data_IF_796194759526
#
_entry.id   IF_796194759526
#
_cell.length_a   1.000
_cell.length_b   1.000
_cell.length_c   1.000
_cell.angle_alpha   90.00
_cell.angle_beta   90.00
_cell.angle_gamma   90.00
#
_symmetry.space_group_name_H-M   'P 1'
#
loop_
_entity.id
_entity.type
_entity.pdbx_description
1 polymer ?
#
# COMPACT_ATOMS: atom_id res chain seq x y z
N UNK A 1 8.98 -9.05 -1.62
CA UNK A 1 7.95 -8.90 -2.75
C UNK A 1 6.63 -9.45 -2.33
N UNK A 2 6.52 -10.80 -1.25
CA UNK A 2 5.17 -11.32 -0.58
C UNK A 2 4.68 -10.13 -0.15
N UNK A 3 4.87 -9.18 0.18
CA UNK A 3 4.11 -7.70 0.81
C UNK A 3 3.30 -7.13 -0.29
N UNK A 4 4.23 -6.34 -1.05
CA UNK A 4 4.48 -5.76 -1.96
C UNK A 4 2.81 -6.39 -3.37
N UNK A 5 3.13 -7.81 -3.52
CA UNK A 5 2.22 -8.59 -4.00
C UNK A 5 0.90 -8.60 -3.45
N UNK A 6 0.60 -9.07 -2.19
CA UNK A 6 -0.57 -8.93 -0.63
C UNK A 6 -1.44 -7.39 -1.05
N UNK A 7 -0.32 -6.13 -0.97
CA UNK A 7 -0.55 -5.11 -1.09
C UNK A 7 -1.50 -4.73 -2.66
N UNK A 8 -0.59 -4.97 -3.76
CA UNK A 8 -1.29 -5.13 -4.96
C UNK A 8 -2.52 -6.00 -5.08
N UNK A 9 -2.13 -6.85 -4.60
CA UNK A 9 -3.74 -8.20 -4.63
C UNK A 9 -5.34 -7.04 -4.10
N UNK A 10 -5.46 -5.99 -3.43
CA UNK A 10 -6.09 -5.04 -2.60
C UNK A 10 -6.74 -3.74 -3.88
N UNK A 11 -5.34 -2.93 -3.75
CA UNK A 11 -5.07 -1.88 -4.54
C UNK A 11 -4.60 -1.54 -5.82
N UNK A 12 -4.05 -2.55 -6.41
CA UNK A 12 -3.51 -2.85 -7.47
C UNK A 12 -4.80 -3.23 -8.41
N UNK A 13 -4.67 -2.82 -9.77
CA UNK A 13 -5.46 -3.38 -11.19
C UNK A 13 -6.04 -4.47 -10.97
N UNK A 14 -7.50 -4.85 -10.72
CA UNK A 14 -7.99 -5.78 -10.26
C UNK A 14 -8.11 -6.17 -9.04
N UNK A 15 -7.72 -5.56 -8.39
CA UNK A 15 -8.12 -5.92 -6.88
C UNK A 15 -8.81 -5.22 -5.98
N UNK A 16 -9.10 -5.92 -4.53
CA UNK A 16 -10.49 -5.90 -4.13
C UNK A 16 -11.01 -4.95 -4.19
N UNK A 17 -10.14 -3.81 -3.53
CA UNK A 17 -10.32 -2.33 -3.75
C UNK A 17 -9.14 -1.60 -4.51
N UNK A 18 -9.83 -1.93 -5.59
CA UNK A 18 -8.50 -1.85 -6.93
C UNK A 18 -8.98 0.04 -6.77
N UNK A 19 -7.76 0.51 -6.78
CA UNK A 19 -7.56 2.28 -6.79
C UNK A 19 -6.53 2.51 -7.73
N UNK A 20 -5.93 1.23 -9.02
CA UNK A 20 -4.77 1.40 -9.44
C UNK A 20 -3.56 1.42 -9.07
N UNK A 21 -3.55 1.20 -8.17
CA UNK A 21 -2.01 1.20 -7.71
C UNK A 21 -0.66 0.46 -7.99
N UNK A 22 0.47 1.49 -8.39
CA UNK A 22 1.72 0.36 -9.09
C UNK A 22 2.74 -0.15 -8.33
N UNK A 23 3.24 -0.80 -8.72
CA UNK A 23 4.30 -1.67 -7.77
C UNK A 23 4.97 -0.41 -7.06
N UNK A 24 5.29 0.23 -7.86
CA UNK A 24 6.44 1.56 -7.49
C UNK A 24 5.92 2.21 -6.59
N UNK A 25 4.34 2.82 -6.37
CA UNK A 25 3.85 3.89 -5.68
C UNK A 25 4.16 2.54 -4.30
N UNK A 26 2.99 1.45 -4.55
CA UNK A 26 3.47 0.44 -3.24
C UNK A 26 4.55 0.39 -2.87
N UNK A 27 5.26 0.22 -3.59
CA UNK A 27 7.22 0.08 -2.51
C UNK A 27 7.64 1.30 -1.96
N UNK A 28 7.28 2.78 -2.44
CA UNK A 28 7.44 4.12 -1.65
C UNK A 28 6.46 4.42 -0.74
N UNK A 29 4.93 3.90 -0.66
CA UNK A 29 4.62 4.15 0.24
C UNK A 29 4.99 2.98 1.71
N UNK A 30 5.12 1.85 1.29
CA UNK A 30 5.73 1.01 2.35
C UNK A 30 7.14 1.42 2.87
N UNK A 31 8.15 1.52 1.73
CA UNK A 31 9.34 2.55 2.38
C UNK A 31 8.94 3.74 3.33
N UNK A 32 8.22 4.70 3.42
CA UNK A 32 7.43 5.82 4.32
C UNK A 32 7.35 5.14 5.75
N UNK A 33 6.37 4.38 5.33
CA UNK A 33 5.72 3.37 6.72
C UNK A 33 7.06 2.83 7.50
N UNK A 34 7.52 2.67 6.75
CA UNK A 34 8.83 1.67 7.81
C UNK A 34 9.79 3.04 8.01
N UNK A 35 9.84 3.78 7.35
CA UNK A 35 10.93 4.94 7.82
C UNK A 35 10.42 5.84 8.88
N UNK A 36 8.67 6.19 9.18
CA UNK A 36 8.18 6.14 10.21
C UNK A 36 8.24 5.62 11.52
N UNK A 37 9.15 4.67 11.60
CA UNK A 37 9.56 4.09 12.51
C UNK A 37 8.00 2.89 13.26
N UNK A 38 7.51 2.81 12.14
CA UNK A 38 6.59 1.31 12.29
C UNK A 38 6.87 -0.39 13.01
N UNK A 39 5.95 -1.12 13.42
CA UNK A 39 6.81 -1.87 13.86
C UNK A 39 6.38 -3.07 12.81
N UNK A 40 6.40 -2.85 11.65
CA UNK A 40 6.68 -4.14 10.64
C UNK A 40 6.60 -5.09 10.53
N UNK A 41 5.36 -6.08 10.69
CA UNK A 41 5.22 -7.69 10.32
C UNK A 41 4.84 -7.82 9.32
N UNK A 42 4.09 -7.19 8.06
CA UNK A 42 3.63 -7.38 6.76
C UNK A 42 2.12 -7.88 7.06
N UNK A 43 1.31 -7.32 8.17
CA UNK A 43 0.23 -7.77 8.34
C UNK A 43 -0.64 -6.65 7.81
N UNK A 44 -2.52 -7.01 7.89
CA UNK A 44 -3.12 -6.39 7.45
C UNK A 44 -3.25 -4.78 7.70
N UNK A 45 -2.50 -4.53 8.88
CA UNK A 45 -2.66 -3.14 9.61
C UNK A 45 -1.39 -2.12 8.95
N UNK A 46 -0.29 -2.89 8.67
CA UNK A 46 0.54 -2.86 7.56
C UNK A 46 0.01 -1.88 6.14
N UNK A 47 -0.87 -3.01 5.48
CA UNK A 47 -1.70 -2.72 4.49
C UNK A 47 -2.05 -1.75 4.44
N UNK A 48 -2.98 -0.90 5.52
CA UNK A 48 -3.99 -0.09 5.61
C UNK A 48 -3.25 0.99 5.53
N UNK A 49 -1.89 0.96 6.52
CA UNK A 49 -0.80 2.22 6.78
C UNK A 49 -0.82 2.47 5.27
N UNK A 50 0.08 1.46 4.64
CA UNK A 50 0.19 1.76 2.95
C UNK A 50 -0.70 2.37 2.19
N UNK A 51 -2.24 1.82 2.35
CA UNK A 51 -3.26 2.46 1.96
C UNK A 51 -3.26 3.72 2.04
N UNK A 52 -3.10 4.36 3.52
CA UNK A 52 -3.33 5.67 3.74
C UNK A 52 -2.24 6.20 3.36
N UNK A 53 -1.17 6.08 3.19
CA UNK A 53 0.31 6.85 2.76
C UNK A 53 -0.41 6.81 1.21
N UNK A 54 -0.58 5.90 0.73
CA UNK A 54 -1.35 6.33 -1.00
C UNK A 54 -2.15 7.34 -0.94
N UNK A 55 -2.83 7.16 -0.36
CA UNK A 55 -4.33 8.18 -0.66
C UNK A 55 -3.63 9.69 -0.39
N UNK A 56 -3.03 10.15 1.01
CA UNK A 56 -3.03 11.18 0.80
C UNK A 56 -1.86 11.60 0.19
N UNK A 57 -0.80 10.83 0.25
CA UNK A 57 0.49 11.27 -0.78
C UNK A 57 0.99 10.94 -2.25
N UNK A 58 -0.08 9.94 -2.86
CA UNK A 58 0.13 10.26 -3.94
C UNK A 58 -1.29 10.56 -4.89
N UNK A 59 -2.44 10.82 -4.44
CA UNK A 59 -3.69 11.12 -5.26
C UNK A 59 -4.51 9.95 -5.18
N UNK A 60 -4.20 8.84 -4.63
CA UNK A 60 -5.26 7.72 -5.03
C UNK A 60 -6.66 7.58 -4.12
N UNK A 61 -7.94 6.77 -4.61
CA UNK A 61 -9.13 7.36 -4.38
C UNK A 61 -9.52 5.28 -4.49
N UNK A 62 -9.89 4.76 -3.49
CA UNK A 62 -10.91 3.76 -3.61
C UNK A 62 -11.66 4.13 -4.47
N UNK A 63 -11.92 3.07 -5.49
CA UNK A 63 -13.06 3.13 -6.37
C UNK A 63 -14.68 2.24 -6.01
#
# INVERSE_FOLDING_TARGET
>A
MEFIRYVRSFYGPGGIYDMGATDDDIIEATFKYIQSGANFCGDSFDREHVRDIMIDQFGYVPV
#
